data_IF_945410582659
#
_entry.id   IF_945410582659
#
_cell.length_a   1.000
_cell.length_b   1.000
_cell.length_c   1.000
_cell.angle_alpha   90.00
_cell.angle_beta   90.00
_cell.angle_gamma   90.00
#
_symmetry.space_group_name_H-M   'P 1'
#
loop_
_entity.id
_entity.type
_entity.pdbx_description
1 polymer ?
#
# COMPACT_ATOMS: atom_id res chain seq x y z
N UNK A 1 -4.36 -45.02 9.37
CA UNK A 1 -5.04 -43.78 9.52
C UNK A 1 -4.83 -42.54 10.66
N UNK A 2 -4.01 -41.71 9.63
CA UNK A 2 -3.81 -40.65 10.09
C UNK A 2 -4.60 -39.59 10.86
N UNK A 3 -4.38 -39.10 11.94
CA UNK A 3 -5.39 -38.18 12.77
C UNK A 3 -6.13 -37.29 11.34
N UNK A 4 -7.34 -36.94 12.65
CA UNK A 4 -8.28 -35.90 12.30
C UNK A 4 -8.03 -34.96 11.82
N UNK A 5 -6.22 -34.12 12.43
CA UNK A 5 -5.68 -32.87 12.25
C UNK A 5 -5.26 -32.53 11.03
N UNK A 6 -5.87 -32.73 9.80
CA UNK A 6 -5.88 -32.78 8.77
C UNK A 6 -5.91 -30.99 8.28
N UNK A 7 -4.80 -30.44 8.69
CA UNK A 7 -4.13 -28.95 7.89
C UNK A 7 -5.38 -28.20 7.14
N UNK A 8 -5.82 -27.36 8.15
CA UNK A 8 -6.74 -25.94 7.60
C UNK A 8 -5.90 -25.36 7.47
N UNK A 9 -5.09 -25.19 5.89
CA UNK A 9 -4.30 -23.87 5.28
C UNK A 9 -5.15 -22.60 5.37
N UNK A 10 -4.32 -21.83 5.80
CA UNK A 10 -5.54 -20.90 6.18
C UNK A 10 -5.70 -19.56 5.05
N UNK A 11 -4.91 -20.11 3.62
CA UNK A 11 -5.64 -19.21 3.01
C UNK A 11 -6.43 -19.79 1.91
N UNK A 12 -7.03 -18.89 1.24
CA UNK A 12 -8.18 -19.52 0.16
C UNK A 12 -7.10 -19.12 -1.01
N UNK A 13 -6.37 -20.43 -1.69
CA UNK A 13 -5.45 -20.49 -2.80
C UNK A 13 -6.76 -20.30 -4.08
N UNK A 14 -7.72 -20.18 -4.27
CA UNK A 14 -8.33 -20.77 -5.35
C UNK A 14 -9.54 -19.79 -5.67
N UNK A 15 -9.79 -18.73 -4.72
CA UNK A 15 -11.25 -17.83 -5.31
C UNK A 15 -11.89 -18.19 -5.76
N UNK A 16 -12.43 -17.24 -6.80
CA UNK A 16 -13.31 -18.13 -8.03
C UNK A 16 -12.83 -18.98 -8.70
N UNK A 17 -11.26 -19.39 -8.97
CA UNK A 17 -11.35 -20.46 -9.85
C UNK A 17 -11.16 -20.32 -11.28
N UNK A 18 -11.80 -21.01 -12.07
CA UNK A 18 -12.26 -20.90 -13.67
C UNK A 18 -13.29 -20.07 -13.87
N UNK A 19 -14.28 -19.73 -13.20
CA UNK A 19 -15.83 -19.57 -13.00
C UNK A 19 -16.03 -18.07 -12.86
N UNK A 20 -15.06 -16.97 -12.96
CA UNK A 20 -15.40 -15.66 -11.89
C UNK A 20 -17.01 -15.34 -12.33
N UNK A 21 -17.74 -14.48 -11.24
CA UNK A 21 -19.24 -14.28 -11.29
C UNK A 21 -19.13 -12.66 -12.52
N UNK A 22 -19.86 -12.64 -13.26
CA UNK A 22 -20.57 -11.69 -14.12
C UNK A 22 -21.19 -10.86 -13.04
N UNK A 23 -19.90 -9.30 -12.72
CA UNK A 23 -20.46 -8.26 -12.11
C UNK A 23 -21.73 -7.50 -12.23
N UNK A 24 -21.87 -7.13 -13.05
CA UNK A 24 -23.47 -6.80 -13.71
C UNK A 24 -23.45 -5.55 -13.42
N UNK A 25 -22.18 -4.79 -13.73
CA UNK A 25 -21.70 -3.31 -13.46
C UNK A 25 -22.70 -2.54 -14.16
N UNK A 26 -23.55 -1.25 -13.46
CA UNK A 26 -24.34 -0.39 -14.07
C UNK A 26 -24.38 -0.06 -15.38
N UNK A 27 -25.63 0.50 -15.98
CA UNK A 27 -25.49 0.48 -17.36
C UNK A 27 -24.26 -0.16 -18.33
N UNK A 28 -24.64 -1.59 -17.66
CA UNK A 28 -23.78 -3.02 -18.76
C UNK A 28 -22.23 -2.54 -19.43
N UNK A 29 -21.87 -1.50 -18.41
CA UNK A 29 -20.32 -1.16 -18.26
C UNK A 29 -19.44 -2.32 -18.28
N UNK A 30 -18.46 -2.20 -19.35
CA UNK A 30 -17.43 -3.89 -19.65
C UNK A 30 -15.93 -3.49 -18.67
N UNK A 31 -15.75 -2.63 -17.57
CA UNK A 31 -14.79 -1.96 -16.93
C UNK A 31 -15.55 -1.22 -15.61
N UNK A 32 -15.05 -1.68 -14.43
CA UNK A 32 -15.09 -0.63 -13.54
C UNK A 32 -13.61 -0.11 -13.00
N UNK A 33 -14.00 1.47 -13.40
CA UNK A 33 -12.58 2.12 -12.91
C UNK A 33 -12.70 2.38 -11.32
N UNK A 34 -11.83 2.05 -10.71
CA UNK A 34 -11.47 3.29 -8.84
C UNK A 34 -10.19 4.00 -9.25
N UNK A 35 -10.72 5.48 -8.75
CA UNK A 35 -9.06 5.50 -8.65
C UNK A 35 -9.07 5.84 -6.85
N UNK A 36 -7.46 5.51 -6.88
CA UNK A 36 -7.43 5.33 -5.02
C UNK A 36 -6.56 6.74 -5.37
N UNK A 37 -6.98 7.67 -4.32
CA UNK A 37 -5.53 8.61 -3.82
C UNK A 37 -5.24 8.29 -2.32
N UNK A 38 -3.71 8.23 -2.02
CA UNK A 38 -3.06 8.06 -0.66
C UNK A 38 -2.61 9.15 -0.11
N UNK A 39 -2.92 9.06 1.15
CA UNK A 39 -2.90 10.86 1.75
C UNK A 39 -1.87 10.10 2.84
N UNK A 40 -0.98 10.12 3.09
CA UNK A 40 0.19 9.41 4.04
C UNK A 40 1.15 10.45 4.26
N UNK A 41 1.23 11.37 3.69
CA UNK A 41 2.22 12.45 4.08
C UNK A 41 2.36 13.02 5.29
N UNK A 42 2.98 12.74 5.94
CA UNK A 42 3.34 13.45 7.52
C UNK A 42 3.08 12.30 8.33
N UNK A 43 2.70 10.93 8.01
CA UNK A 43 3.03 9.65 8.80
C UNK A 43 3.37 8.62 8.87
N UNK A 44 4.78 9.20 7.59
CA UNK A 44 6.15 8.06 7.50
C UNK A 44 6.54 8.38 8.63
N UNK A 45 8.09 6.92 8.84
CA UNK A 45 8.54 6.94 9.71
C UNK A 45 9.50 8.09 9.67
N UNK A 46 9.14 8.64 10.78
CA UNK A 46 9.81 9.92 11.49
C UNK A 46 10.28 10.31 12.70
N UNK A 47 11.70 10.87 12.98
CA UNK A 47 12.55 10.58 14.05
C UNK A 47 11.93 11.90 14.96
N UNK A 48 11.16 12.66 14.41
CA UNK A 48 10.53 14.12 15.16
C UNK A 48 9.37 13.09 16.01
N UNK A 49 8.60 12.03 14.91
CA UNK A 49 7.52 11.57 16.00
C UNK A 49 7.92 10.08 16.88
N UNK A 50 9.16 10.19 16.92
CA UNK A 50 10.01 8.82 17.52
C UNK A 50 10.35 7.87 17.41
N UNK A 51 10.07 7.48 16.20
CA UNK A 51 10.55 6.44 15.65
C UNK A 51 11.54 6.02 15.53
N UNK A 52 12.64 6.75 15.75
CA UNK A 52 13.98 6.34 15.93
C UNK A 52 14.46 5.59 14.01
N UNK A 53 14.00 6.03 13.06
CA UNK A 53 13.83 5.49 11.23
C UNK A 53 13.43 7.01 11.04
N UNK A 54 13.87 6.63 9.65
CA UNK A 54 13.54 7.72 8.69
C UNK A 54 12.46 6.78 7.44
N UNK A 55 11.79 7.31 6.88
CA UNK A 55 11.20 6.12 5.48
C UNK A 55 12.06 6.25 4.44
N UNK A 56 12.33 5.16 4.03
CA UNK A 56 12.92 4.44 3.23
C UNK A 56 12.11 3.77 1.57
N UNK A 57 11.19 3.94 1.38
CA UNK A 57 9.96 3.06 0.83
C UNK A 57 9.32 5.07 -0.10
N UNK A 58 8.89 4.40 -1.37
CA UNK A 58 7.79 5.15 -1.97
C UNK A 58 8.44 6.82 -2.18
N UNK A 59 9.94 6.88 -1.97
CA UNK A 59 10.68 8.39 -2.40
C UNK A 59 11.26 8.49 -3.63
N UNK A 60 11.75 9.41 -4.02
CA UNK A 60 12.05 9.38 -5.79
C UNK A 60 14.06 9.38 -5.26
N UNK A 61 14.21 8.70 -4.08
CA UNK A 61 15.93 8.38 -4.32
C UNK A 61 16.16 6.64 -4.31
N UNK A 62 14.67 6.21 -4.54
CA UNK A 62 14.62 4.52 -4.25
C UNK A 62 14.40 4.00 -3.23
N UNK A 63 14.83 2.53 -2.51
CA UNK A 63 14.80 2.48 -1.94
C UNK A 63 16.14 2.33 -1.01
N UNK A 64 15.93 2.31 0.11
CA UNK A 64 17.59 2.45 0.68
C UNK A 64 17.32 3.08 2.00
N UNK A 65 17.71 2.24 3.30
CA UNK A 65 18.07 3.17 4.30
C UNK A 65 19.15 4.03 5.20
N UNK A 66 18.64 5.09 5.35
CA UNK A 66 19.29 6.34 5.61
C UNK A 66 19.99 6.30 7.30
N UNK A 67 21.06 6.15 7.56
CA UNK A 67 21.57 6.46 9.49
C UNK A 67 20.88 7.91 9.48
N UNK A 68 19.95 7.74 10.40
CA UNK A 68 19.70 9.03 10.83
C UNK A 68 18.27 9.57 9.96
N UNK A 69 18.49 11.31 10.64
CA UNK A 69 16.98 11.78 9.67
C UNK A 69 17.93 12.21 8.31
N UNK A 70 16.45 11.62 7.44
CA UNK A 70 17.12 12.07 6.25
C UNK A 70 15.84 13.22 5.39
N UNK A 71 16.60 14.22 5.07
CA UNK A 71 15.76 15.19 5.22
C UNK A 71 15.37 15.68 3.52
N UNK A 72 16.13 14.95 2.87
CA UNK A 72 15.59 14.48 1.20
C UNK A 72 14.52 13.90 1.26
N UNK A 73 14.23 12.69 1.91
CA UNK A 73 13.34 11.86 2.42
C UNK A 73 12.33 12.53 2.88
N UNK A 74 12.17 13.35 4.12
CA UNK A 74 11.02 14.21 4.52
C UNK A 74 10.53 15.56 3.10
N UNK A 75 11.38 15.83 2.74
CA UNK A 75 11.25 17.25 1.69
C UNK A 75 9.94 16.09 0.52
N UNK A 76 10.56 15.20 -0.13
CA UNK A 76 9.79 14.51 -0.77
C UNK A 76 8.21 14.41 -0.70
N UNK A 77 7.97 13.77 1.15
CA UNK A 77 6.77 13.44 1.35
C UNK A 77 6.09 14.91 1.69
N UNK A 78 6.69 15.71 2.52
CA UNK A 78 6.16 17.09 2.17
C UNK A 78 5.14 17.83 1.12
N UNK A 79 6.52 17.69 0.05
CA UNK A 79 5.71 17.83 -1.14
C UNK A 79 4.34 17.41 -1.74
N UNK A 80 3.89 15.98 -1.35
CA UNK A 80 2.78 15.48 -1.49
C UNK A 80 1.39 16.68 -0.40
N UNK A 81 1.66 16.58 0.69
CA UNK A 81 0.62 17.26 1.46
C UNK A 81 0.68 18.55 0.64
N UNK A 82 2.05 19.16 0.30
CA UNK A 82 1.80 21.07 0.38
C UNK A 82 1.34 21.11 -1.04
N UNK A 83 1.93 20.27 -2.32
CA UNK A 83 1.61 20.61 -3.51
C UNK A 83 0.80 19.88 -4.44
N UNK A 84 1.30 18.38 -4.08
CA UNK A 84 0.96 17.39 -5.06
C UNK A 84 -0.66 17.45 -4.76
N UNK A 85 -1.04 16.84 -3.21
CA UNK A 85 -2.55 16.45 -3.13
C UNK A 85 -3.36 17.38 -4.36
N UNK A 86 -3.18 18.72 -4.46
CA UNK A 86 -3.86 20.05 -4.85
C UNK A 86 -3.66 20.31 -5.84
N UNK A 87 -2.71 19.40 -7.00
CA UNK A 87 -3.28 19.38 -8.49
C UNK A 87 -3.38 18.34 -9.22
#
# INVERSE_FOLDING_TARGET
MPSKESQIYPRDLIGYGRNPPHPQWPGAARIALNFCINYEEGSEPSFADGDGVTEAALTEGGGGGFEGRDLAAESMFEYGSRIGFWR
#
